data_IF_522062671841
#
_entry.id   IF_522062671841
#
_cell.length_a   1.000
_cell.length_b   1.000
_cell.length_c   1.000
_cell.angle_alpha   90.00
_cell.angle_beta   90.00
_cell.angle_gamma   90.00
#
_symmetry.space_group_name_H-M   'P 1'
#
loop_
_entity.id
_entity.type
_entity.pdbx_description
1 polymer ?
#
# COMPACT_ATOMS: atom_id res chain seq x y z
N UNK A 1 0.87 32.02 5.82
CA UNK A 1 1.01 31.18 7.23
C UNK A 1 0.70 30.04 6.15
N UNK A 2 1.39 29.04 6.42
CA UNK A 2 2.12 27.81 5.93
C UNK A 2 0.61 26.95 6.48
N UNK A 3 0.73 26.06 5.19
CA UNK A 3 -0.23 24.70 5.24
C UNK A 3 0.64 23.51 5.94
N UNK A 4 1.71 23.94 6.49
CA UNK A 4 2.63 22.77 6.35
C UNK A 4 1.99 21.46 7.25
N UNK A 5 1.19 21.18 8.12
CA UNK A 5 0.42 20.43 8.38
C UNK A 5 -0.59 19.74 8.14
N UNK A 6 -0.51 20.01 6.88
CA UNK A 6 -2.09 19.53 6.13
C UNK A 6 -2.04 18.33 4.89
N UNK A 7 -0.32 18.65 4.40
CA UNK A 7 -0.26 17.59 3.06
C UNK A 7 -0.68 16.24 3.10
N UNK A 8 -0.46 15.76 4.11
CA UNK A 8 -0.41 14.13 4.63
C UNK A 8 -1.66 13.90 5.32
N UNK A 9 -2.00 14.48 5.80
CA UNK A 9 -2.71 14.68 7.10
C UNK A 9 -3.92 13.82 6.82
N UNK A 10 -5.13 14.17 5.64
CA UNK A 10 -6.16 13.07 5.20
C UNK A 10 -5.31 11.58 4.42
N UNK A 11 -4.63 11.52 3.99
CA UNK A 11 -3.94 10.02 4.11
C UNK A 11 -3.88 9.27 5.05
N UNK A 12 -3.18 9.90 5.77
CA UNK A 12 -2.50 9.20 7.16
C UNK A 12 -4.22 9.47 8.29
N UNK A 13 -5.30 9.84 7.82
CA UNK A 13 -6.36 9.42 8.62
C UNK A 13 -7.11 8.47 8.29
N UNK A 14 -7.12 8.59 6.98
CA UNK A 14 -7.84 7.20 5.82
C UNK A 14 -6.49 5.78 6.17
N UNK A 15 -5.38 5.92 6.24
CA UNK A 15 -4.45 4.90 6.56
C UNK A 15 -5.08 4.20 8.00
N UNK A 16 -4.93 5.13 9.17
CA UNK A 16 -5.34 5.05 10.48
C UNK A 16 -6.85 4.09 10.73
N UNK A 17 -7.48 4.95 9.41
CA UNK A 17 -9.17 4.19 9.80
C UNK A 17 -9.17 3.04 9.27
N UNK A 18 -8.27 2.81 8.12
CA UNK A 18 -8.36 1.48 7.47
C UNK A 18 -7.07 0.00 8.09
N UNK A 19 -6.48 0.21 8.98
CA UNK A 19 -6.25 0.01 9.96
C UNK A 19 -6.79 -0.49 10.99
N UNK A 20 -7.48 0.39 11.37
CA UNK A 20 -8.46 0.00 12.62
C UNK A 20 -9.51 -0.86 12.48
N UNK A 21 -10.05 -0.67 11.02
CA UNK A 21 -11.25 -1.78 10.69
C UNK A 21 -10.43 -3.09 10.33
N UNK A 22 -9.56 -3.25 9.40
CA UNK A 22 -8.49 -4.18 9.22
C UNK A 22 -8.23 -5.06 10.83
N UNK A 23 -7.97 -4.31 12.15
CA UNK A 23 -7.77 -5.55 13.58
C UNK A 23 -9.16 -5.75 13.56
N UNK A 24 -10.18 -4.80 13.61
CA UNK A 24 -11.55 -5.59 13.97
C UNK A 24 -12.28 -6.61 13.28
N UNK A 25 -11.75 -6.76 11.64
CA UNK A 25 -12.18 -7.89 11.47
C UNK A 25 -11.64 -8.60 11.32
N UNK A 26 -10.33 -9.08 11.53
CA UNK A 26 -9.45 -9.99 12.12
C UNK A 26 -9.71 -10.55 13.12
N UNK A 27 -10.46 -9.66 14.32
CA UNK A 27 -10.35 -10.47 15.30
C UNK A 27 -12.38 -10.54 15.35
N UNK A 28 -12.79 -10.25 14.50
CA UNK A 28 -14.21 -10.94 14.42
C UNK A 28 -14.03 -11.66 14.00
N UNK A 29 -13.43 -12.30 12.24
CA UNK A 29 -13.39 -13.17 11.67
C UNK A 29 -12.38 -14.62 12.68
N UNK A 30 -11.73 -14.58 13.98
CA UNK A 30 -11.30 -15.74 14.38
C UNK A 30 -12.61 -16.17 15.25
N UNK A 31 -13.55 -15.91 15.02
CA UNK A 31 -14.65 -16.02 16.25
C UNK A 31 -15.85 -16.34 14.92
N UNK A 32 -15.88 -16.13 14.08
CA UNK A 32 -16.79 -16.49 13.10
C UNK A 32 -17.01 -18.05 12.43
N UNK A 33 -18.29 -18.08 12.28
CA UNK A 33 -18.52 -19.61 11.10
C UNK A 33 -17.78 -19.47 9.44
N UNK A 34 -18.02 -20.31 9.24
CA UNK A 34 -17.51 -20.35 7.40
C UNK A 34 -18.29 -19.70 6.80
N UNK A 35 -19.57 -19.64 6.80
CA UNK A 35 -20.47 -18.64 6.10
C UNK A 35 -20.29 -17.13 6.19
N UNK A 36 -20.10 -16.64 7.23
CA UNK A 36 -19.26 -15.59 7.75
C UNK A 36 -18.09 -15.00 7.27
N UNK A 37 -16.84 -15.98 7.11
CA UNK A 37 -16.18 -16.06 6.66
C UNK A 37 -16.49 -15.75 5.16
N UNK A 38 -16.84 -16.78 4.92
CA UNK A 38 -17.53 -16.29 2.73
C UNK A 38 -17.63 -15.15 2.89
N UNK A 39 -18.47 -14.55 3.47
CA UNK A 39 -19.31 -13.68 2.95
C UNK A 39 -18.40 -12.12 3.20
N UNK A 40 -17.31 -12.46 4.08
CA UNK A 40 -16.33 -11.25 4.35
C UNK A 40 -15.39 -11.00 3.24
N UNK A 41 -15.24 -12.70 2.51
CA UNK A 41 -14.30 -12.66 1.72
C UNK A 41 -15.02 -12.03 -0.05
N UNK A 42 -15.96 -12.46 -0.13
CA UNK A 42 -16.76 -11.55 -1.13
C UNK A 42 -17.06 -9.81 -1.21
N UNK A 43 -17.39 -9.93 0.01
CA UNK A 43 -17.05 -7.74 0.00
C UNK A 43 -15.80 -7.65 -0.37
N UNK A 44 -14.63 -8.38 0.18
CA UNK A 44 -13.02 -7.80 0.45
C UNK A 44 -12.73 -7.58 -1.00
N UNK A 45 -12.85 -8.87 -1.91
CA UNK A 45 -13.11 -9.22 -3.20
C UNK A 45 -13.06 -8.31 -4.19
N UNK A 46 -14.75 -7.58 -3.84
CA UNK A 46 -15.44 -6.77 -4.15
C UNK A 46 -15.20 -5.68 -3.87
N UNK A 47 -14.22 -5.03 -3.11
CA UNK A 47 -13.39 -3.57 -2.67
C UNK A 47 -12.34 -3.50 -3.41
N UNK A 48 -12.06 -4.89 -3.49
CA UNK A 48 -10.59 -5.11 -3.92
C UNK A 48 -9.93 -4.86 -5.44
N UNK A 49 -11.33 -5.68 -6.22
CA UNK A 49 -11.68 -5.09 -7.63
C UNK A 49 -12.01 -4.09 -8.48
N UNK A 50 -12.94 -3.20 -7.15
CA UNK A 50 -13.60 -1.66 -7.54
C UNK A 50 -11.68 -0.98 -7.26
N UNK A 51 -10.88 -1.28 -6.45
CA UNK A 51 -9.32 -0.50 -6.54
C UNK A 51 -8.86 -0.61 -7.42
N UNK A 52 -8.82 -1.77 -8.12
CA UNK A 52 -7.75 -2.20 -9.65
C UNK A 52 -8.18 -1.40 -10.39
N UNK A 53 -9.88 -1.22 -10.55
CA UNK A 53 -10.56 -0.86 -11.54
C UNK A 53 -10.09 1.09 -11.28
N UNK A 54 -9.95 1.79 -10.05
CA UNK A 54 -9.63 2.96 -10.04
C UNK A 54 -7.96 3.01 -10.51
N UNK A 55 -7.54 2.26 -10.01
CA UNK A 55 -5.69 2.23 -10.65
C UNK A 55 -5.71 2.59 -12.10
N UNK A 56 -6.64 1.54 -12.94
CA UNK A 56 -6.63 1.31 -14.60
C UNK A 56 -6.86 2.30 -14.63
N UNK A 57 -7.83 3.74 -14.44
CA UNK A 57 -8.15 4.68 -14.54
C UNK A 57 -7.29 5.97 -14.68
N UNK A 58 -7.01 6.00 -13.50
CA UNK A 58 -5.64 6.68 -12.73
C UNK A 58 -4.52 6.63 -13.86
N UNK A 59 -4.60 5.62 -13.94
CA UNK A 59 -3.27 5.50 -15.62
C UNK A 59 -3.66 5.85 -16.78
N UNK A 60 -5.00 5.40 -17.37
CA UNK A 60 -5.71 6.27 -18.53
C UNK A 60 -5.97 7.36 -18.66
N UNK A 61 -6.21 8.05 -17.54
CA UNK A 61 -6.83 9.43 -17.53
C UNK A 61 -6.04 10.50 -17.08
N UNK A 62 -5.20 9.62 -16.22
CA UNK A 62 -4.53 11.42 -15.27
C UNK A 62 -3.28 11.82 -16.14
N UNK A 63 -3.12 13.34 -16.30
CA UNK A 63 -2.78 14.55 -17.26
C UNK A 63 -1.11 14.38 -16.40
N UNK A 64 -0.78 13.87 -15.29
CA UNK A 64 0.74 13.72 -14.62
C UNK A 64 1.29 12.40 -14.85
N UNK A 65 2.34 12.30 -15.83
CA UNK A 65 3.03 11.15 -16.37
C UNK A 65 3.24 10.54 -14.84
N UNK A 66 4.10 11.47 -13.87
CA UNK A 66 4.33 10.52 -12.14
C UNK A 66 3.22 10.02 -11.67
N UNK A 67 1.94 10.60 -11.96
CA UNK A 67 1.05 9.67 -11.21
C UNK A 67 0.40 8.67 -11.82
N UNK A 68 0.56 8.29 -13.14
CA UNK A 68 0.09 7.24 -14.19
C UNK A 68 1.51 5.99 -13.97
N UNK A 69 2.39 6.53 -14.14
CA UNK A 69 3.77 5.43 -13.48
C UNK A 69 3.65 5.32 -11.87
N UNK A 70 2.96 5.77 -11.09
CA UNK A 70 2.85 5.34 -9.48
C UNK A 70 2.11 4.41 -9.64
N UNK A 71 0.66 4.31 -10.30
CA UNK A 71 -0.21 3.43 -10.35
C UNK A 71 -0.21 2.69 -10.90
N UNK A 72 0.54 2.67 -12.18
CA UNK A 72 0.87 1.31 -12.67
C UNK A 72 1.82 0.72 -12.17
N UNK A 73 2.79 0.96 -11.89
CA UNK A 73 3.73 0.05 -10.33
C UNK A 73 2.85 -0.60 -9.30
N UNK A 74 1.68 -0.15 -8.91
CA UNK A 74 1.36 -0.46 -7.88
C UNK A 74 0.17 -1.80 -8.61
N UNK A 75 -0.75 -1.72 -9.93
CA UNK A 75 -1.13 -2.54 -10.49
C UNK A 75 -0.18 -4.08 -10.81
N UNK A 76 0.74 -3.48 -11.07
CA UNK A 76 2.06 -4.63 -11.55
C UNK A 76 2.13 -5.29 -10.57
N UNK A 77 2.56 -4.78 -9.20
CA UNK A 77 2.69 -5.31 -7.86
C UNK A 77 1.55 -6.14 -7.85
N UNK A 78 0.40 -5.78 -7.75
CA UNK A 78 -0.65 -6.43 -7.35
C UNK A 78 -1.03 -8.53 -8.42
N UNK A 79 -1.02 -7.76 -9.74
CA UNK A 79 -0.72 -8.91 -10.28
C UNK A 79 0.31 -9.77 -10.29
N UNK A 80 1.64 -9.46 -9.98
CA UNK A 80 2.40 -10.29 -9.28
C UNK A 80 1.94 -11.23 -8.11
N UNK A 81 1.82 -10.28 -7.15
CA UNK A 81 1.33 -11.32 -5.93
C UNK A 81 0.54 -12.26 -6.57
N UNK A 82 -0.67 -11.81 -7.16
CA UNK A 82 -1.87 -13.12 -7.58
C UNK A 82 -1.18 -14.03 -8.31
N UNK A 83 -0.36 -13.78 -9.07
CA UNK A 83 0.60 -14.81 -10.00
C UNK A 83 1.48 -15.85 -9.33
N UNK A 84 2.17 -15.29 -8.36
CA UNK A 84 3.13 -16.03 -7.18
C UNK A 84 1.72 -17.28 -6.63
N UNK A 85 0.90 -15.99 -6.03
CA UNK A 85 -0.21 -16.96 -4.76
C UNK A 85 -1.03 -18.59 -5.99
N UNK A 86 -1.28 -18.31 -7.01
CA UNK A 86 -2.33 -18.74 -7.29
C UNK A 86 -1.25 -20.08 -8.32
N UNK A 87 -0.23 -19.91 -8.37
CA UNK A 87 0.40 -20.38 -9.85
C UNK A 87 1.63 -21.03 -9.01
N UNK A 88 2.70 -20.38 -8.18
CA UNK A 88 3.80 -20.92 -8.21
C UNK A 88 3.85 -21.45 -6.45
N UNK A 89 3.18 -20.29 -5.68
CA UNK A 89 3.40 -21.15 -4.01
C UNK A 89 2.73 -22.06 -3.51
N UNK A 90 1.66 -22.88 -4.44
CA UNK A 90 1.14 -23.77 -4.03
C UNK A 90 2.28 -25.43 -4.12
N UNK A 91 2.50 -24.96 -5.39
CA UNK A 91 3.83 -25.84 -5.90
C UNK A 91 5.18 -25.81 -4.50
N UNK A 92 5.52 -25.11 -4.25
CA UNK A 92 6.43 -24.88 -3.62
C UNK A 92 6.10 -25.44 -1.82
N UNK A 93 5.05 -25.44 -1.16
CA UNK A 93 4.53 -26.49 -0.48
C UNK A 93 3.93 -27.29 -0.33
N UNK A 94 4.17 -27.76 -1.91
CA UNK A 94 3.44 -29.21 -2.32
C UNK A 94 4.66 -30.30 -1.18
N UNK A 95 3.95 -31.40 -0.47
CA UNK A 95 4.30 -32.34 0.37
C UNK A 95 3.94 -34.09 -0.24
N UNK A 96 4.46 -34.74 -0.03
CA UNK A 96 4.31 -36.07 -0.30
C UNK A 96 3.24 -36.48 0.51
N UNK A 97 2.14 -36.90 -0.23
CA UNK A 97 0.69 -37.09 -0.03
C UNK A 97 -0.14 -35.97 0.85
N UNK A 98 0.51 -34.77 -0.24
CA UNK A 98 -1.01 -33.65 -0.03
C UNK A 98 -1.54 -33.81 -1.00
N UNK A 99 -2.63 -33.11 -1.14
CA UNK A 99 -3.71 -32.80 -1.93
C UNK A 99 -3.57 -31.24 -2.81
N UNK A 100 -4.63 -31.06 -4.00
CA UNK A 100 -4.10 -29.73 -4.76
C UNK A 100 -5.13 -28.83 -3.43
N UNK A 101 -5.80 -29.00 -2.55
CA UNK A 101 -6.71 -28.58 -1.75
C UNK A 101 -5.84 -28.07 -0.69
N UNK A 102 -5.22 -28.96 0.13
CA UNK A 102 -4.27 -28.75 1.10
C UNK A 102 -3.21 -27.88 0.83
N UNK A 103 -2.62 -28.15 0.04
CA UNK A 103 -1.41 -26.85 -0.70
C UNK A 103 -2.14 -25.70 -0.85
N UNK A 104 -3.12 -25.41 -1.74
CA UNK A 104 -3.61 -24.31 -1.69
C UNK A 104 -3.87 -23.82 0.02
N UNK A 105 -4.36 -24.15 0.50
CA UNK A 105 -4.72 -23.90 2.27
C UNK A 105 -3.37 -23.12 2.78
N UNK A 106 -2.36 -24.28 2.56
CA UNK A 106 -0.72 -24.28 3.20
C UNK A 106 -0.41 -22.62 2.55
N UNK A 107 -0.36 -22.37 1.01
CA UNK A 107 0.27 -21.68 0.72
C UNK A 107 -0.37 -20.20 1.17
N UNK A 108 -2.06 -20.13 1.32
CA UNK A 108 -2.60 -19.05 1.69
C UNK A 108 -2.36 -18.82 2.71
N UNK A 109 -1.98 -19.30 3.95
CA UNK A 109 -2.16 -19.52 5.82
C UNK A 109 -0.48 -19.11 5.26
N UNK A 110 0.77 -19.19 4.88
CA UNK A 110 1.89 -18.64 4.30
C UNK A 110 1.63 -17.44 3.86
N UNK A 111 0.92 -17.09 3.15
CA UNK A 111 0.81 -15.72 2.33
C UNK A 111 0.13 -14.50 3.45
N UNK A 112 -0.83 -15.11 3.92
CA UNK A 112 -1.83 -14.70 4.73
C UNK A 112 -0.78 -13.76 6.10
N UNK A 113 -0.10 -14.37 6.20
CA UNK A 113 1.31 -13.80 7.35
C UNK A 113 2.02 -13.28 6.73
N UNK A 114 2.87 -13.42 5.55
CA UNK A 114 3.74 -12.62 4.99
C UNK A 114 2.67 -11.28 4.65
N UNK A 115 2.01 -11.25 4.15
CA UNK A 115 0.84 -9.77 3.96
C UNK A 115 0.80 -8.88 5.16
N UNK A 116 0.39 -9.52 6.13
CA UNK A 116 0.55 -8.82 7.65
C UNK A 116 1.79 -7.88 7.68
N UNK A 117 2.70 -8.75 7.59
CA UNK A 117 4.02 -8.24 7.96
C UNK A 117 4.44 -7.45 6.71
N UNK A 118 3.85 -7.72 5.54
CA UNK A 118 4.78 -6.65 4.53
C UNK A 118 3.52 -5.39 4.53
N UNK A 119 2.93 -5.69 5.43
CA UNK A 119 1.70 -4.46 4.98
C UNK A 119 2.59 -3.27 6.45
N UNK A 120 2.89 -3.45 7.49
CA UNK A 120 3.97 -3.21 8.33
C UNK A 120 5.12 -2.41 7.53
N UNK A 121 5.83 -2.88 7.34
CA UNK A 121 6.81 -3.02 6.16
C UNK A 121 6.69 -1.78 5.61
N UNK A 122 5.19 -1.63 4.66
CA UNK A 122 4.96 -0.39 3.74
C UNK A 122 4.51 0.74 4.74
N UNK A 123 4.26 0.36 5.38
CA UNK A 123 4.03 1.61 6.53
C UNK A 123 4.79 2.27 6.90
N UNK A 124 6.07 1.71 7.16
CA UNK A 124 7.37 2.07 7.79
C UNK A 124 8.13 2.66 6.02
N UNK A 125 7.93 2.20 4.80
CA UNK A 125 8.19 2.99 4.22
C UNK A 125 7.05 4.19 3.28
N UNK A 126 6.61 4.92 3.58
CA UNK A 126 5.01 5.60 3.56
C UNK A 126 6.07 6.76 4.43
N UNK A 127 5.67 6.51 5.98
CA UNK A 127 6.74 7.45 7.09
C UNK A 127 7.62 7.61 6.09
N UNK A 128 8.74 7.36 6.27
CA UNK A 128 10.09 7.49 5.36
C UNK A 128 10.09 8.34 3.97
N UNK A 129 9.18 8.17 3.61
CA UNK A 129 8.81 8.88 2.21
C UNK A 129 8.27 10.57 2.75
N UNK A 130 7.32 10.33 3.65
CA UNK A 130 6.29 11.10 3.99
C UNK A 130 7.46 12.08 4.69
N UNK A 131 8.26 11.66 5.23
CA UNK A 131 9.64 12.74 6.33
C UNK A 131 10.62 13.29 5.06
N UNK A 132 10.99 12.60 4.13
CA UNK A 132 11.99 12.49 3.10
C UNK A 132 11.31 13.73 2.24
N UNK A 133 9.99 13.75 1.84
CA UNK A 133 9.34 15.04 1.24
C UNK A 133 9.10 16.08 1.92
N UNK A 134 8.82 16.34 3.80
CA UNK A 134 9.07 17.35 4.38
C UNK A 134 10.02 17.89 4.37
N UNK A 135 11.62 17.03 4.60
CA UNK A 135 12.96 17.37 4.54
C UNK A 135 13.19 18.14 3.36
N UNK A 136 13.21 17.76 2.02
CA UNK A 136 13.09 18.53 0.98
C UNK A 136 12.65 20.15 0.79
N UNK A 137 11.52 20.10 1.23
CA UNK A 137 10.48 21.47 1.44
C UNK A 137 11.20 22.23 2.24
N UNK A 138 11.67 22.08 3.49
CA UNK A 138 12.04 22.84 4.45
C UNK A 138 13.39 23.00 3.53
N UNK A 139 14.21 22.27 3.15
CA UNK A 139 15.67 22.40 2.89
C UNK A 139 15.58 23.69 1.60
N UNK A 140 14.41 23.54 0.44
CA UNK A 140 13.85 24.62 -0.69
C UNK A 140 13.77 26.39 0.09
N UNK A 141 12.93 25.86 1.18
CA UNK A 141 12.58 27.03 1.72
C UNK A 141 13.91 28.15 2.58
N UNK A 142 14.61 27.42 3.07
CA UNK A 142 15.78 27.07 4.17
C UNK A 142 16.90 28.51 2.62
N UNK A 143 16.54 27.88 1.42
CA UNK A 143 18.20 28.48 0.44
C UNK A 143 16.70 29.63 -0.32
N UNK A 144 15.57 29.27 0.20
CA UNK A 144 14.66 30.85 -0.85
C UNK A 144 15.11 31.81 0.47
N UNK A 145 15.63 31.58 1.28
CA UNK A 145 15.41 32.54 2.73
C UNK A 145 16.81 33.40 2.83
N UNK A 146 18.28 32.76 2.03
CA UNK A 146 19.33 33.10 1.82
C UNK A 146 19.04 34.98 1.12
N UNK A 147 19.09 36.05 1.77
CA UNK A 147 19.38 36.75 0.38
C UNK A 147 20.43 36.84 0.02
N UNK A 148 20.00 37.46 -1.07
CA UNK A 148 21.67 37.17 -2.37
C UNK A 148 22.13 38.49 -1.94
N UNK A 149 22.63 38.82 -0.86
CA UNK A 149 23.49 40.00 -0.43
C UNK A 149 24.95 39.55 0.02
N UNK A 150 26.10 39.30 -1.58
CA UNK A 150 27.10 39.79 -1.65
C UNK A 150 27.15 39.67 -3.36
N UNK A 151 26.98 40.54 -3.62
CA UNK A 151 27.76 41.91 -4.57
C UNK A 151 27.65 43.04 -4.85
N UNK A 152 28.30 43.87 -3.67
CA UNK A 152 28.06 45.55 -4.29
C UNK A 152 29.28 45.55 -2.77
N UNK A 153 31.03 45.16 -2.82
CA UNK A 153 31.78 45.76 -2.37
C UNK A 153 33.06 45.08 -2.64
N UNK A 154 33.36 45.57 -4.01
CA UNK A 154 34.40 45.97 -4.46
C UNK A 154 34.62 47.15 -5.66
N UNK A 155 34.57 48.31 -5.11
CA UNK A 155 35.08 49.31 -6.00
C UNK A 155 35.81 50.21 -5.52
#
# INVERSE_FOLDING_TARGET
>A
MSTKNGIFAGKLCELERQYEQTIRCLRCCQRSDHREIQRALRCLWQEYRENDLLLQRSIATSHSPAVAALSAAQLEYDLKIQEILQNELPGYVHGEGSDVTEDQAEAASLYGEYAIDFAAQAMRHALLAALSAIDLQMNCEERESIPENTEEASK
#
